data_IF_172715301427
#
_entry.id   IF_172715301427
#
_cell.length_a   1.000
_cell.length_b   1.000
_cell.length_c   1.000
_cell.angle_alpha   90.00
_cell.angle_beta   90.00
_cell.angle_gamma   90.00
#
_symmetry.space_group_name_H-M   'P 1'
#
loop_
_entity.id
_entity.type
_entity.pdbx_description
1 polymer ?
#
# COMPACT_ATOMS: atom_id res chain seq x y z
N UNK A 1 -4.20 -1.34 -0.71
CA UNK A 1 -3.39 -0.29 -0.64
C UNK A 1 -2.82 0.43 0.16
N UNK A 2 -1.94 1.04 0.50
CA UNK A 2 -1.84 2.14 1.31
C UNK A 2 -1.08 3.46 1.22
N UNK A 3 -0.82 4.45 2.01
CA UNK A 3 -0.86 5.47 1.33
C UNK A 3 1.48 5.73 2.22
N UNK A 4 1.31 6.64 0.99
CA UNK A 4 3.25 6.56 1.32
C UNK A 4 3.04 7.27 3.03
N UNK A 5 2.61 7.93 3.50
CA UNK A 5 2.55 8.87 5.11
C UNK A 5 2.41 7.79 5.88
N UNK A 6 1.42 6.86 5.74
CA UNK A 6 1.29 5.90 6.71
C UNK A 6 2.75 5.05 7.13
N UNK A 7 3.51 4.55 5.66
CA UNK A 7 4.66 3.97 5.41
C UNK A 7 5.60 4.78 6.35
N UNK A 8 5.86 5.91 5.94
CA UNK A 8 6.77 6.62 6.81
C UNK A 8 6.49 6.80 8.03
N UNK A 9 5.40 6.86 8.84
CA UNK A 9 5.03 7.09 10.34
C UNK A 9 5.42 6.03 10.75
N UNK A 10 4.88 4.75 10.52
CA UNK A 10 5.14 3.54 10.80
C UNK A 10 6.50 3.00 10.93
N UNK A 11 7.49 3.94 10.19
CA UNK A 11 8.69 3.11 9.87
C UNK A 11 8.63 1.74 9.14
N UNK A 12 7.71 1.20 8.07
CA UNK A 12 7.78 0.03 7.58
C UNK A 12 8.76 -0.14 6.39
N UNK A 13 9.51 -1.08 6.38
CA UNK A 13 10.27 -1.31 5.25
C UNK A 13 9.37 -1.64 3.61
N UNK A 14 9.76 -0.49 3.18
CA UNK A 14 9.84 0.00 1.41
C UNK A 14 10.32 -1.40 0.65
N UNK A 15 9.70 -1.94 -0.38
CA UNK A 15 10.09 -3.45 -0.95
C UNK A 15 9.60 -2.67 -2.26
N UNK A 16 10.84 -2.37 -3.23
CA UNK A 16 10.59 -2.10 -4.60
C UNK A 16 9.75 -2.66 -5.30
N UNK A 17 8.47 -2.70 -6.00
CA UNK A 17 7.75 -3.04 -6.80
C UNK A 17 8.10 -4.46 -7.90
N UNK A 18 8.37 -5.99 -8.41
CA UNK A 18 8.67 -6.46 -9.09
C UNK A 18 8.33 -5.49 -10.35
N UNK A 19 7.22 -5.50 -10.79
CA UNK A 19 6.47 -4.60 -12.22
C UNK A 19 5.68 -3.51 -11.88
N UNK A 20 6.15 -2.53 -11.80
CA UNK A 20 5.90 -1.19 -11.69
C UNK A 20 4.65 -0.75 -12.57
N UNK A 21 3.61 -0.29 -12.33
CA UNK A 21 2.13 -0.08 -13.42
C UNK A 21 1.68 0.89 -13.00
N UNK A 22 0.73 1.75 -13.81
CA UNK A 22 0.17 2.39 -14.13
C UNK A 22 -1.30 2.55 -13.38
N UNK A 23 -1.77 3.30 -12.52
CA UNK A 23 -3.11 3.08 -11.79
C UNK A 23 -4.20 4.06 -12.66
N UNK A 24 -4.82 4.28 -14.00
CA UNK A 24 -5.32 4.95 -14.53
C UNK A 24 -6.82 4.94 -14.26
N UNK A 25 -7.24 4.48 -13.46
CA UNK A 25 -8.46 4.68 -12.67
C UNK A 25 -8.89 5.76 -11.43
N UNK A 26 -7.49 5.57 -11.03
CA UNK A 26 -7.37 6.04 -9.72
C UNK A 26 -7.29 7.62 -9.79
N UNK A 27 -6.37 8.08 -10.93
CA UNK A 27 -5.60 9.58 -11.38
C UNK A 27 -6.29 10.01 -13.20
N UNK A 28 -6.27 11.21 -13.08
CA UNK A 28 -6.11 11.53 -14.62
C UNK A 28 -4.76 11.60 -14.70
N UNK A 29 -3.67 12.12 -13.94
CA UNK A 29 -2.15 12.00 -14.14
C UNK A 29 -1.75 9.99 -14.62
N UNK A 30 -2.77 8.94 -13.85
CA UNK A 30 -1.92 8.00 -13.77
C UNK A 30 -0.69 7.73 -12.68
N UNK A 31 -1.08 7.41 -11.45
CA UNK A 31 -0.44 7.01 -10.60
C UNK A 31 0.60 6.12 -10.69
N UNK A 32 1.83 5.92 -10.91
CA UNK A 32 2.56 5.05 -10.88
C UNK A 32 2.83 4.28 -9.45
N UNK A 33 2.34 2.99 -9.60
CA UNK A 33 2.97 2.10 -8.45
C UNK A 33 4.13 1.26 -8.68
N UNK A 34 5.17 1.50 -7.79
CA UNK A 34 6.61 1.12 -8.08
C UNK A 34 7.24 1.05 -6.57
N UNK A 35 6.19 1.12 -5.67
CA UNK A 35 6.42 0.65 -4.28
C UNK A 35 5.48 0.04 -3.23
N UNK A 36 6.08 -1.40 -2.49
CA UNK A 36 5.71 -2.30 -2.00
C UNK A 36 5.82 -2.48 -0.56
N UNK A 37 4.89 -3.03 0.53
CA UNK A 37 5.12 -2.89 2.00
C UNK A 37 4.61 -3.95 2.43
N UNK A 38 5.42 -5.09 3.51
CA UNK A 38 4.79 -5.91 4.28
C UNK A 38 3.98 -5.06 5.55
N UNK A 39 1.91 -5.21 5.77
CA UNK A 39 1.94 -4.62 6.85
C UNK A 39 1.54 -6.06 7.68
N UNK A 40 1.80 -6.13 8.92
CA UNK A 40 1.69 -7.20 9.60
C UNK A 40 0.36 -6.67 10.32
N UNK A 41 -1.08 -7.44 10.03
CA UNK A 41 -1.88 -7.43 10.56
C UNK A 41 -2.61 -8.24 12.13
N UNK A 42 -3.07 -7.65 13.18
CA UNK A 42 -3.21 -8.56 14.39
C UNK A 42 -4.56 -8.14 14.42
N UNK A 43 -5.70 -9.00 14.65
CA UNK A 43 -6.98 -9.12 15.12
C UNK A 43 -7.48 -10.18 15.93
N UNK A 44 -6.81 -9.80 17.47
CA UNK A 44 -6.92 -10.38 18.72
C UNK A 44 -6.22 -11.72 18.11
N UNK A 45 -6.61 -12.98 18.60
CA UNK A 45 -5.47 -14.03 17.68
C UNK A 45 -5.36 -14.31 16.62
N UNK A 46 -5.98 -13.54 15.14
CA UNK A 46 -5.19 -13.68 14.32
C UNK A 46 -4.70 -12.65 14.04
N UNK A 47 -3.29 -13.27 13.45
CA UNK A 47 -2.04 -12.61 12.89
C UNK A 47 -2.08 -12.84 11.58
N UNK A 48 -1.94 -11.84 10.54
CA UNK A 48 -1.20 -11.99 9.12
C UNK A 48 -0.59 -11.19 8.57
N UNK A 49 0.05 -11.40 7.56
CA UNK A 49 1.16 -10.20 6.64
C UNK A 49 0.51 -10.02 5.20
N UNK A 50 0.39 -8.85 5.36
CA UNK A 50 -0.69 -8.67 3.58
C UNK A 50 0.47 -7.35 3.26
N UNK A 51 0.82 -8.18 1.92
CA UNK A 51 1.67 -6.82 1.04
C UNK A 51 1.02 -6.10 0.31
N UNK A 52 0.94 -4.97 0.77
CA UNK A 52 0.29 -4.05 0.32
C UNK A 52 1.01 -2.64 -0.84
N UNK A 53 0.34 -2.16 -1.59
CA UNK A 53 1.17 -1.39 -3.01
C UNK A 53 1.01 0.28 -2.25
N UNK A 54 1.62 0.61 -2.31
CA UNK A 54 2.59 2.23 -2.05
C UNK A 54 1.83 3.39 -2.87
N UNK A 55 1.14 4.17 -2.65
CA UNK A 55 0.28 5.14 -3.21
C UNK A 55 0.21 6.45 -2.64
N UNK A 56 0.71 7.43 -3.20
CA UNK A 56 0.60 8.91 -2.79
C UNK A 56 -1.16 9.27 -2.67
N UNK A 57 -2.05 8.93 -2.04
CA UNK A 57 -3.23 9.00 -1.68
C UNK A 57 -3.70 10.11 -0.99
N UNK A 58 -4.57 10.85 -0.85
CA UNK A 58 -4.88 12.05 0.07
C UNK A 58 -6.10 11.59 0.94
N UNK A 59 -5.65 9.92 1.33
CA UNK A 59 -6.84 9.75 2.32
C UNK A 59 -5.89 8.56 3.19
N UNK A 60 -6.26 8.40 4.21
CA UNK A 60 -5.90 8.63 5.53
C UNK A 60 -6.60 6.65 5.73
N UNK A 61 -6.64 6.12 4.76
CA UNK A 61 -7.52 5.01 4.76
C UNK A 61 -6.79 3.35 4.20
N UNK A 62 -6.68 2.49 5.01
CA UNK A 62 -5.95 1.47 4.42
C UNK A 62 -7.05 1.21 3.10
N UNK A 63 -6.70 0.37 1.99
CA UNK A 63 -7.78 0.01 1.14
C UNK A 63 -7.65 -1.57 1.18
N UNK A 64 -8.24 -2.17 1.52
CA UNK A 64 -7.94 -3.45 1.48
C UNK A 64 -8.83 -3.87 0.35
N UNK A 65 -8.21 -4.22 -0.86
CA UNK A 65 -9.21 -4.60 -2.25
C UNK A 65 -9.37 -6.60 -1.79
N UNK A 66 -10.61 -6.64 -2.25
CA UNK A 66 -11.04 -8.15 -1.79
C UNK A 66 -9.83 -8.97 -2.51
N UNK A 67 -10.18 -10.28 -2.27
CA UNK A 67 -8.82 -10.90 -2.68
C UNK A 67 -9.74 -11.62 -4.33
#
# INVERSE_FOLDING_TARGET
MVEVVLVEKLELPIIPHPKPYKLQWLSKKGEIVNKQVNVEVTLGKYKDEILCNVLPMEATHILLERP
#
